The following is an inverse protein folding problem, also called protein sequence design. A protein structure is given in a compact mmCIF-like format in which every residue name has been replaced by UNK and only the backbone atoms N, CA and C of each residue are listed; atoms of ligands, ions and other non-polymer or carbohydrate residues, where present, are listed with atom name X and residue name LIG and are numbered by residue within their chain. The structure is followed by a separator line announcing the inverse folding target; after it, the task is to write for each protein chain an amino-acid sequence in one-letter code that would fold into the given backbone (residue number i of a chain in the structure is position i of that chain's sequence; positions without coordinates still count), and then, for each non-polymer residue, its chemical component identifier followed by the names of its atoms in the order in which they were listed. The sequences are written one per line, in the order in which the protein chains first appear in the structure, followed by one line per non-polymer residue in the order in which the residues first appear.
data_IF_525904221974
#
_entry.id   IF_525904221974
#
_cell.length_a   1.000
_cell.length_b   1.000
_cell.length_c   1.000
_cell.angle_alpha   90.00
_cell.angle_beta   90.00
_cell.angle_gamma   90.00
#
_symmetry.space_group_name_H-M   'P 1'
#
loop_
_entity.id
_entity.type
_entity.pdbx_description
1 polymer ?
#
# COMPACT_ATOMS: atom_id res chain seq x y z
N UNK A 1 -9.38 30.42 -3.23
CA UNK A 1 -8.85 30.03 -4.26
C UNK A 1 -8.30 28.37 -3.61
N UNK A 2 -8.93 27.26 -4.27
CA UNK A 2 -8.56 25.95 -3.47
C UNK A 2 -6.74 25.98 -4.19
N UNK A 3 -5.87 25.43 -2.78
CA UNK A 3 -4.49 24.90 -3.04
C UNK A 3 -3.72 23.88 -3.13
N UNK A 4 -4.77 23.02 -3.06
CA UNK A 4 -4.81 21.06 -2.64
C UNK A 4 -5.90 20.73 -3.09
N UNK A 5 -5.86 19.85 -3.78
CA UNK A 5 -6.66 18.39 -4.56
C UNK A 5 -6.56 17.01 -4.56
N UNK A 6 -6.78 16.72 -3.44
CA UNK A 6 -6.70 15.37 -3.39
C UNK A 6 -7.85 14.29 -3.60
N UNK A 7 -7.60 13.26 -4.59
CA UNK A 7 -8.48 12.20 -5.28
C UNK A 7 -8.24 11.10 -5.16
N UNK A 8 -9.08 10.24 -4.49
CA UNK A 8 -9.46 8.85 -4.59
C UNK A 8 -8.72 8.28 -5.89
N UNK A 9 -7.68 7.05 -6.06
CA UNK A 9 -7.49 6.81 -7.38
C UNK A 9 -8.04 5.41 -7.74
N UNK A 10 -8.64 4.43 -7.19
CA UNK A 10 -9.15 3.20 -7.90
C UNK A 10 -10.61 3.38 -7.80
N UNK A 11 -11.34 3.20 -8.69
CA UNK A 11 -12.79 3.65 -9.43
C UNK A 11 -12.92 4.92 -9.63
N UNK A 12 -12.08 5.69 -9.14
CA UNK A 12 -11.94 7.62 -9.47
C UNK A 12 -11.03 8.20 -10.47
N UNK A 13 -9.89 7.57 -10.35
CA UNK A 13 -9.08 8.16 -11.47
C UNK A 13 -8.49 6.69 -12.55
N UNK A 14 -8.67 5.82 -12.07
CA UNK A 14 -8.60 4.43 -12.32
C UNK A 14 -9.50 3.76 -13.16
N UNK A 15 -10.04 3.13 -13.95
CA UNK A 15 -11.35 2.52 -14.16
C UNK A 15 -10.93 1.00 -13.63
N UNK A 16 -12.20 0.65 -13.54
CA UNK A 16 -12.37 -0.92 -12.91
C UNK A 16 -11.79 -2.08 -13.61
N UNK A 17 -10.70 -2.88 -13.09
CA UNK A 17 -10.52 -3.57 -14.14
C UNK A 17 -9.22 -3.49 -14.71
N UNK A 18 -8.37 -2.35 -15.16
CA UNK A 18 -7.56 -1.38 -15.78
C UNK A 18 -6.67 -0.92 -14.62
N UNK A 19 -5.32 -1.57 -15.45
CA UNK A 19 -4.57 -0.70 -14.65
C UNK A 19 -3.88 0.79 -14.85
N UNK A 20 -4.53 1.09 -15.55
CA UNK A 20 -4.29 2.43 -16.32
C UNK A 20 -5.11 3.46 -15.64
N UNK A 21 -4.77 4.90 -16.01
CA UNK A 21 -5.15 6.30 -15.62
C UNK A 21 -5.89 5.87 -16.75
N UNK A 22 -7.33 7.22 -16.69
CA UNK A 22 -7.79 7.30 -17.84
C UNK A 22 -6.74 8.83 -18.44
N UNK A 23 -7.13 8.72 -19.31
CA UNK A 23 -5.93 9.19 -20.39
C UNK A 23 -5.70 11.06 -20.08
N UNK A 24 -6.64 11.61 -20.28
CA UNK A 24 -7.58 12.81 -19.24
C UNK A 24 -5.98 13.42 -18.24
N UNK A 25 -6.44 12.85 -17.26
CA UNK A 25 -5.72 12.63 -15.77
C UNK A 25 -4.25 13.42 -16.15
N UNK A 26 -3.73 13.09 -16.37
CA UNK A 26 -2.10 13.58 -16.57
C UNK A 26 -2.19 14.75 -16.92
N UNK A 27 -2.80 15.35 -17.94
CA UNK A 27 -2.71 16.31 -18.38
C UNK A 27 -3.86 17.20 -17.69
N UNK A 28 -5.11 16.83 -17.01
CA UNK A 28 -5.12 17.89 -16.28
C UNK A 28 -4.08 17.97 -14.64
N UNK A 29 -3.66 17.03 -14.44
CA UNK A 29 -2.85 17.64 -13.56
C UNK A 29 -1.56 18.62 -13.57
N UNK A 30 -1.37 18.34 -14.98
CA UNK A 30 0.05 19.95 -15.24
C UNK A 30 -1.25 20.58 -15.61
N UNK A 31 -2.16 21.02 -15.77
CA UNK A 31 -2.78 22.19 -15.63
C UNK A 31 -3.26 22.82 -14.34
N UNK A 32 -3.45 21.75 -13.37
CA UNK A 32 -3.56 22.32 -11.94
C UNK A 32 -2.53 22.90 -11.47
N UNK A 33 -1.06 22.38 -11.66
CA UNK A 33 0.01 22.81 -11.70
C UNK A 33 0.12 24.24 -12.15
N UNK A 34 -0.19 24.36 -13.33
CA UNK A 34 0.34 25.51 -13.96
C UNK A 34 -0.53 26.96 -13.20
N UNK A 35 -1.90 26.45 -12.86
CA UNK A 35 -2.85 27.08 -11.80
C UNK A 35 -2.21 27.48 -10.02
N UNK A 36 -1.22 27.23 -10.34
CA UNK A 36 -0.51 27.25 -8.78
C UNK A 36 -1.10 25.90 -7.87
N UNK A 37 -1.87 25.23 -8.20
CA UNK A 37 -2.60 23.90 -6.99
C UNK A 37 -2.12 22.72 -7.47
N UNK A 38 -2.03 21.92 -5.80
CA UNK A 38 -0.46 20.87 -5.93
C UNK A 38 -2.30 19.64 -5.60
N UNK A 39 -1.78 18.87 -6.63
CA UNK A 39 -2.41 17.62 -6.75
C UNK A 39 -2.22 16.57 -5.72
N UNK A 40 -2.42 15.71 -5.09
CA UNK A 40 -2.51 14.65 -4.34
C UNK A 40 -3.36 13.48 -4.55
N UNK A 41 -2.64 12.35 -4.84
CA UNK A 41 -3.08 10.94 -4.82
C UNK A 41 -3.09 10.41 -3.44
N UNK A 42 -4.55 9.99 -3.19
CA UNK A 42 -4.85 9.27 -1.98
C UNK A 42 -5.40 7.79 -2.14
N UNK A 43 -4.44 6.68 -2.03
CA UNK A 43 -5.04 5.68 -2.25
C UNK A 43 -4.49 4.41 -0.65
N UNK A 44 -5.10 3.37 -0.66
CA UNK A 44 -4.77 2.00 0.30
C UNK A 44 -3.32 1.03 -0.50
N UNK A 45 -2.86 1.63 -1.76
CA UNK A 45 -1.94 1.36 -2.63
C UNK A 45 -0.56 1.88 -1.77
N UNK A 46 0.60 0.68 -2.10
CA UNK A 46 1.44 1.31 -1.81
C UNK A 46 2.74 2.60 -2.74
N UNK A 47 3.05 3.29 -1.85
CA UNK A 47 4.11 4.29 -2.37
C UNK A 47 4.67 4.32 -4.01
N UNK A 48 4.75 3.07 -3.69
CA UNK A 48 5.82 2.96 -5.01
C UNK A 48 5.19 2.29 -6.15
N UNK A 49 3.79 2.02 -5.85
CA UNK A 49 2.71 1.13 -6.99
C UNK A 49 1.96 2.84 -7.46
N UNK A 50 1.98 3.89 -6.55
CA UNK A 50 1.24 5.10 -6.86
C UNK A 50 2.31 5.75 -7.84
N UNK A 51 3.12 6.25 -7.39
CA UNK A 51 4.91 6.64 -8.01
C UNK A 51 4.40 5.94 -9.49
N UNK A 52 4.36 4.72 -9.90
CA UNK A 52 4.67 3.99 -10.88
C UNK A 52 3.24 4.34 -11.70
N UNK A 53 1.87 4.41 -11.29
CA UNK A 53 0.64 4.69 -11.78
C UNK A 53 0.69 6.18 -12.52
N UNK A 54 1.65 7.42 -11.56
CA UNK A 54 1.71 8.74 -11.87
C UNK A 54 3.00 9.03 -12.26
N UNK A 55 3.84 7.97 -13.06
CA UNK A 55 5.15 7.97 -13.57
C UNK A 55 5.91 9.57 -14.02
N UNK A 56 4.39 10.23 -15.26
CA UNK A 56 4.56 11.32 -15.86
C UNK A 56 4.94 12.19 -14.97
N UNK A 57 4.25 12.45 -13.55
CA UNK A 57 4.18 13.47 -12.99
C UNK A 57 4.32 13.07 -11.65
N UNK A 58 5.57 12.07 -11.67
CA UNK A 58 5.61 11.67 -9.99
C UNK A 58 6.37 12.39 -9.32
N UNK A 59 7.17 13.18 -9.63
CA UNK A 59 8.25 14.10 -8.59
C UNK A 59 6.95 15.60 -8.31
N UNK A 60 5.85 15.70 -9.23
CA UNK A 60 5.43 16.74 -8.81
C UNK A 60 3.69 16.98 -8.39
N UNK A 61 3.48 16.11 -7.37
CA UNK A 61 2.40 15.62 -6.71
C UNK A 61 2.80 14.91 -5.45
N UNK A 62 1.90 15.01 -4.60
CA UNK A 62 1.92 14.56 -3.21
C UNK A 62 1.09 13.11 -3.43
N UNK A 63 1.51 12.73 -2.28
CA UNK A 63 0.75 10.94 -2.07
C UNK A 63 0.17 10.86 -0.50
N UNK A 64 -0.44 10.31 -0.31
CA UNK A 64 -1.20 10.01 0.79
C UNK A 64 -1.42 8.24 0.04
N UNK A 65 -0.54 7.62 0.35
CA UNK A 65 -0.14 5.86 0.77
C UNK A 65 -0.53 4.82 1.76
N UNK A 66 -1.23 4.18 1.70
CA UNK A 66 -1.19 2.90 2.75
C UNK A 66 -2.31 3.38 3.36
N UNK A 67 -3.39 3.65 2.99
CA UNK A 67 -4.50 4.65 3.93
C UNK A 67 -4.16 5.81 4.85
N UNK A 68 -3.25 6.60 4.01
CA UNK A 68 -2.73 7.66 5.25
C UNK A 68 -1.74 7.14 5.93
N UNK A 69 -0.78 5.87 6.25
CA UNK A 69 0.49 5.79 6.46
C UNK A 69 1.53 6.33 6.40
N UNK A 70 1.49 6.49 5.37
CA UNK A 70 2.85 7.08 4.23
C UNK A 70 2.26 8.05 3.32
N UNK A 71 2.61 9.30 3.89
CA UNK A 71 2.75 10.72 2.80
C UNK A 71 4.11 11.53 2.40
N UNK A 72 3.65 11.46 0.95
CA UNK A 72 5.27 12.24 0.55
C UNK A 72 4.71 13.83 -0.26
N UNK A 73 6.11 13.65 -0.30
CA UNK A 73 5.56 15.04 -1.17
C UNK A 73 7.41 15.21 -2.35
N UNK A 74 7.10 15.18 -3.43
CA UNK A 74 8.81 14.86 -4.37
C UNK A 74 9.78 13.56 -3.37
N UNK A 75 10.97 14.20 -2.90
CA UNK A 75 11.77 13.31 -2.19
C UNK A 75 11.47 13.02 -0.78
N UNK A 76 10.85 13.22 -0.06
CA UNK A 76 10.30 13.72 1.28
C UNK A 76 9.22 13.03 1.68
N UNK A 77 9.29 12.22 2.47
CA UNK A 77 8.57 11.81 3.82
C UNK A 77 8.08 12.74 4.21
N UNK A 78 6.50 13.42 4.33
CA UNK A 78 5.88 14.14 5.21
C UNK A 78 5.52 13.65 6.50
N UNK A 79 5.28 12.43 6.10
CA UNK A 79 4.56 11.52 7.43
C UNK A 79 4.59 10.03 7.03
N UNK A 80 5.49 9.37 8.42
CA UNK A 80 5.17 8.19 8.44
C UNK A 80 4.58 7.60 9.74
N UNK A 81 3.31 6.93 9.52
CA UNK A 81 3.07 6.33 10.46
C UNK A 81 3.09 4.94 10.80
N UNK A 82 4.11 4.48 11.48
CA UNK A 82 4.61 3.13 11.69
C UNK A 82 3.74 2.35 12.98
N UNK A 83 3.11 1.16 12.86
CA UNK A 83 2.87 0.49 14.04
C UNK A 83 3.79 0.20 15.18
N UNK A 84 2.81 -0.67 16.27
CA UNK A 84 4.03 -0.62 16.86
C UNK A 84 4.65 -2.03 17.09
N UNK A 85 5.37 -1.76 17.78
CA UNK A 85 7.00 -3.56 17.17
C UNK A 85 5.81 -4.35 17.87
N UNK A 86 5.42 -4.59 18.87
CA UNK A 86 4.87 -5.56 19.87
C UNK A 86 3.18 -5.63 18.88
N UNK A 87 2.76 -5.01 18.48
CA UNK A 87 1.54 -5.55 17.40
C UNK A 87 1.95 -6.14 16.33
N UNK A 88 3.10 -5.88 15.14
CA UNK A 88 3.42 -6.38 14.24
C UNK A 88 3.84 -7.89 14.63
N UNK A 89 4.83 -8.11 15.87
CA UNK A 89 5.19 -9.33 16.11
C UNK A 89 4.24 -9.80 16.10
N UNK A 90 3.11 -9.76 17.67
CA UNK A 90 2.01 -10.70 17.16
C UNK A 90 1.35 -10.85 16.00
N UNK A 91 1.01 -10.30 15.56
CA UNK A 91 0.26 -10.12 13.89
C UNK A 91 1.11 -11.36 13.40
N UNK A 92 2.64 -11.14 12.92
CA UNK A 92 3.47 -12.15 12.03
C UNK A 92 3.26 -13.29 12.90
N UNK A 93 3.62 -13.89 14.25
CA UNK A 93 3.67 -14.90 14.66
C UNK A 93 2.03 -15.26 14.75
N UNK A 94 1.00 -14.70 14.85
CA UNK A 94 -0.30 -15.23 14.58
C UNK A 94 -0.57 -15.69 12.80
N UNK A 95 -0.14 -15.04 11.57
CA UNK A 95 -0.64 -15.36 10.73
C UNK A 95 0.41 -16.43 10.05
N UNK A 96 1.72 -16.53 10.86
CA UNK A 96 2.87 -17.49 10.29
C UNK A 96 2.13 -19.23 10.85
N UNK A 97 0.98 -19.29 11.40
CA UNK A 97 0.45 -20.52 11.86
C UNK A 97 -0.61 -20.96 9.94
N UNK A 98 -1.02 -19.77 9.00
CA UNK A 98 -1.67 -19.73 7.85
C UNK A 98 -0.56 -19.60 6.60
N UNK A 99 0.81 -19.57 6.79
CA UNK A 99 0.95 -19.52 5.87
C UNK A 99 0.74 -20.75 4.32
N UNK A 100 0.31 -22.03 5.07
CA UNK A 100 -0.34 -23.01 4.05
C UNK A 100 -1.53 -22.44 3.20
N UNK A 101 -1.96 -21.20 3.66
CA UNK A 101 -3.05 -20.97 2.78
C UNK A 101 -3.10 -19.42 2.12
N UNK A 102 -2.32 -18.84 3.52
CA UNK A 102 -1.96 -17.45 3.12
C UNK A 102 -0.94 -16.82 2.46
N UNK A 103 -0.58 -16.09 1.90
CA UNK A 103 0.78 -14.88 1.74
C UNK A 103 1.04 -13.68 2.15
N UNK A 104 1.68 -13.13 3.00
CA UNK A 104 1.87 -11.98 3.58
C UNK A 104 2.80 -10.61 2.78
N UNK A 105 2.19 -9.57 2.64
CA UNK A 105 3.10 -8.58 2.75
C UNK A 105 3.26 -7.52 3.26
N UNK A 106 4.54 -7.00 4.02
CA UNK A 106 4.70 -6.21 5.02
C UNK A 106 5.32 -5.04 4.74
N UNK A 107 4.14 -3.57 4.63
CA UNK A 107 5.15 -2.41 4.07
C UNK A 107 5.61 -1.74 4.88
N UNK A 108 6.78 -1.17 3.87
CA UNK A 108 7.80 -0.34 4.94
C UNK A 108 7.63 1.24 4.08
N UNK A 109 8.28 2.28 4.63
CA UNK A 109 8.62 3.12 4.06
C UNK A 109 9.59 3.02 2.65
N UNK A 110 10.26 2.27 2.65
CA UNK A 110 11.33 2.14 0.90
C UNK A 110 11.01 0.43 0.55
N UNK A 111 9.72 0.26 0.58
CA UNK A 111 8.99 -1.26 -0.55
C UNK A 111 8.98 -1.66 0.57
N UNK A 112 8.57 -3.05 0.39
CA UNK A 112 7.37 -4.47 0.92
C UNK A 112 8.88 -4.97 1.26
N UNK A 113 8.65 -6.31 2.41
CA UNK A 113 9.38 -7.37 2.87
C UNK A 113 8.32 -8.43 3.05
N UNK A 114 8.50 -9.70 2.30
CA UNK A 114 8.09 -10.69 2.28
C UNK A 114 8.60 -12.36 2.70
N UNK A 115 7.98 -13.17 3.26
CA UNK A 115 8.97 -14.25 3.57
C UNK A 115 8.09 -15.16 3.11
N UNK A 116 7.38 -15.45 2.00
CA UNK A 116 6.92 -16.40 1.64
C UNK A 116 7.96 -16.71 0.42
N UNK A 117 7.79 -18.16 -0.76
CA UNK A 117 8.26 -18.52 -1.91
C UNK A 117 6.96 -19.19 -2.68
N UNK A 118 5.96 -18.30 -2.49
CA UNK A 118 4.89 -18.66 -2.99
C UNK A 118 4.91 -17.67 -5.09
N UNK A 119 5.67 -18.63 -5.68
CA UNK A 119 5.60 -17.82 -6.86
C UNK A 119 4.32 -17.26 -7.55
N UNK A 120 3.10 -17.49 -7.52
CA UNK A 120 1.98 -17.03 -7.84
C UNK A 120 1.52 -16.23 -7.35
N UNK A 121 1.95 -16.00 -6.17
CA UNK A 121 1.76 -14.57 -5.11
C UNK A 121 2.70 -13.52 -5.83
N UNK A 122 3.85 -13.84 -5.82
CA UNK A 122 4.92 -13.27 -6.37
C UNK A 122 4.73 -12.45 -7.60
N UNK A 123 4.21 -13.71 -8.25
CA UNK A 123 4.24 -12.81 -9.66
C UNK A 123 2.55 -11.90 -9.82
N UNK A 124 1.36 -12.00 -9.55
CA UNK A 124 0.96 -11.35 -8.92
C UNK A 124 1.10 -9.48 -8.45
N UNK A 125 2.14 -10.05 -7.26
CA UNK A 125 2.33 -8.47 -6.76
C UNK A 125 2.95 -7.41 -7.36
N UNK A 126 4.33 -8.46 -8.31
CA UNK A 126 5.15 -7.63 -9.38
C UNK A 126 4.04 -7.55 -10.69
N UNK A 127 3.80 -8.16 -11.06
CA UNK A 127 2.89 -7.37 -12.55
C UNK A 127 1.69 -6.84 -12.44
N UNK A 128 1.01 -7.59 -11.38
CA UNK A 128 -0.57 -6.92 -11.43
C UNK A 128 -1.06 -5.38 -10.86
N UNK A 129 0.33 -5.66 -9.26
CA UNK A 129 0.14 -4.38 -8.45
C UNK A 129 1.60 -3.52 -8.60
N UNK A 130 2.28 -3.94 -9.37
CA UNK A 130 3.98 -3.28 -9.65
C UNK A 130 4.14 -2.95 -8.77
N UNK A 131 4.15 -3.79 -7.33
CA UNK A 131 4.95 -3.16 -5.90
C UNK A 131 6.85 -3.90 -6.03
N UNK A 132 7.31 -2.81 -5.96
CA UNK A 132 8.96 -3.54 -5.30
C UNK A 132 9.14 -4.36 -4.03
N UNK A 133 9.29 -5.44 -3.60
CA UNK A 133 9.70 -6.21 -2.29
C UNK A 133 11.23 -6.57 -2.44
N UNK A 134 11.55 -6.82 -0.65
CA UNK A 134 12.65 -7.44 -0.73
C UNK A 134 12.22 -8.78 -0.08
N UNK A 135 12.74 -9.97 -0.67
CA UNK A 135 12.62 -11.25 0.17
C UNK A 135 13.62 -11.70 1.64
N UNK A 136 13.15 -11.74 2.20
CA UNK A 136 13.77 -11.87 3.88
C UNK A 136 13.15 -13.46 4.68
N UNK A 137 14.13 -13.68 5.21
CA UNK A 137 13.75 -15.27 6.13
C UNK A 137 12.55 -14.78 7.23
N UNK A 138 13.21 -13.57 7.75
CA UNK A 138 12.12 -13.30 8.80
C UNK A 138 12.18 -11.80 9.16
N UNK A 139 10.86 -10.94 9.07
CA UNK A 139 10.35 -10.18 8.97
C UNK A 139 10.96 -9.17 10.32
N UNK A 140 10.67 -9.83 11.04
CA UNK A 140 10.65 -9.54 12.75
C UNK A 140 12.21 -9.10 13.03
N UNK A 141 13.51 -9.53 11.96
CA UNK A 141 14.72 -9.52 12.10
C UNK A 141 15.06 -8.18 11.89
N UNK A 142 13.98 -7.49 10.71
CA UNK A 142 14.19 -6.26 10.29
C UNK A 142 13.85 -5.06 10.73
N UNK A 143 15.15 -4.13 11.16
CA UNK A 143 15.35 -3.37 11.88
C UNK A 143 14.58 -2.01 11.20
N UNK A 144 13.39 -2.38 10.58
CA UNK A 144 12.68 -1.05 9.81
C UNK A 144 11.04 -0.62 10.39
N UNK A 145 11.00 0.75 10.18
CA UNK A 145 9.59 1.04 10.57
C UNK A 145 8.33 0.29 9.33
N UNK A 146 7.13 -0.68 10.32
CA UNK A 146 6.43 -1.49 9.59
C UNK A 146 5.09 -0.72 9.49
N UNK A 147 4.49 -0.42 8.57
CA UNK A 147 3.54 0.56 8.09
C UNK A 147 1.96 -0.12 7.66
N UNK A 148 2.12 -1.08 7.41
CA UNK A 148 0.81 -1.90 7.16
C UNK A 148 1.36 -3.12 7.03
N UNK A 149 0.19 -4.64 7.35
CA UNK A 149 0.84 -5.89 6.81
C UNK A 149 -0.40 -6.46 6.43
N UNK A 150 -0.50 -6.82 5.35
CA UNK A 150 -1.46 -7.50 3.77
C UNK A 150 -1.04 -8.80 3.86
N UNK A 151 -2.94 -9.59 4.20
CA UNK A 151 -3.07 -10.76 3.68
C UNK A 151 -3.09 -11.13 2.63
N UNK A 152 -2.76 -12.11 1.75
CA UNK A 152 -3.59 -12.55 0.48
C UNK A 152 -4.01 -14.48 1.33
N UNK A 153 -5.21 -14.66 0.77
CA UNK A 153 -5.39 -16.15 0.97
C UNK A 153 -5.77 -16.91 -0.37
N UNK A 154 -5.21 -17.93 -0.77
CA UNK A 154 -5.39 -18.49 -1.88
C UNK A 154 -6.84 -19.31 -2.33
N UNK A 155 -7.90 -19.28 -1.51
CA UNK A 155 -9.02 -18.82 -1.71
C UNK A 155 -9.97 -17.43 -1.19
N UNK A 156 -10.90 -17.23 -0.25
CA UNK A 156 -11.12 -16.17 0.35
C UNK A 156 -10.99 -16.34 1.58
N UNK A 157 -10.28 -14.54 1.73
CA UNK A 157 -9.67 -14.35 3.22
C UNK A 157 -11.66 -14.12 4.10
N UNK A 158 -12.04 -13.74 3.34
CA UNK A 158 -13.41 -13.43 4.38
C UNK A 158 -13.60 -14.14 5.39
N UNK A 159 -13.63 -15.64 5.17
CA UNK A 159 -14.69 -16.24 6.73
C UNK A 159 -12.81 -16.44 8.00
N UNK A 160 -11.80 -16.13 7.08
CA UNK A 160 -10.43 -15.89 8.29
C UNK A 160 -10.34 -14.61 8.56
N UNK A 161 -10.54 -13.89 7.67
CA UNK A 161 -10.93 -11.97 8.30
C UNK A 161 -12.13 -11.73 9.06
N UNK A 162 -13.02 -12.25 9.25
CA UNK A 162 -14.12 -11.72 10.09
C UNK A 162 -14.11 -12.68 11.36
N UNK A 163 -13.83 -14.08 11.29
CA UNK A 163 -14.25 -14.74 12.40
C UNK A 163 -12.60 -14.79 13.36
N UNK A 164 -11.66 -14.35 13.03
CA UNK A 164 -10.42 -14.70 13.62
C UNK A 164 -9.26 -13.65 13.46
N UNK A 165 -9.30 -12.92 12.27
CA UNK A 165 -7.76 -11.64 12.29
C UNK A 165 -8.40 -10.54 12.66
N UNK A 166 -9.80 -10.00 12.11
CA UNK A 166 -10.17 -8.40 12.75
C UNK A 166 -10.56 -8.91 14.13
N UNK A 167 -11.04 -9.84 14.92
CA UNK A 167 -11.18 -10.01 16.16
C UNK A 167 -10.60 -9.99 17.19
N UNK A 168 -9.35 -10.57 16.66
CA UNK A 168 -7.95 -10.50 17.59
C UNK A 168 -6.77 -9.17 17.29
N UNK A 169 -7.28 -7.89 16.52
CA UNK A 169 -6.53 -7.16 16.37
C UNK A 169 -7.35 -5.72 16.19
N UNK A 170 -8.51 -5.54 16.21
CA UNK A 170 -9.51 -4.10 15.92
C UNK A 170 -9.48 -3.43 16.76
N UNK A 171 -9.20 -3.65 18.38
CA UNK A 171 -9.00 -2.80 18.96
C UNK A 171 -7.21 -2.33 19.02
N UNK A 172 -6.75 -3.04 18.47
CA UNK A 172 -5.12 -2.55 18.57
C UNK A 172 -4.75 -2.10 17.49
N UNK A 173 -5.28 -1.95 15.79
CA UNK A 173 -5.00 -1.83 14.98
C UNK A 173 -5.98 -1.78 13.94
N UNK A 174 -5.85 -0.55 12.71
CA UNK A 174 -7.23 -0.79 11.65
C UNK A 174 -7.20 -1.80 10.90
N UNK A 175 -8.02 -2.84 11.21
CA UNK A 175 -7.95 -3.96 10.25
C UNK A 175 -9.20 -3.53 9.05
N UNK A 176 -9.05 -3.71 7.91
CA UNK A 176 -9.91 -3.80 7.04
C UNK A 176 -9.94 -5.09 6.01
N UNK A 177 -10.52 -5.06 5.38
CA UNK A 177 -10.86 -6.22 4.40
C UNK A 177 -10.95 -5.03 2.70
#
# INVERSE_FOLDING_TARGET
MYKLIASDVDGTLIKDSTPDLYPEIIETIKELKQKGILFCAASGRQYHSLKNTFREVAEEIAYIAENGAHIRYGHENIAVTAMKREDVEGIMQMLRGYYSECSTIVSTPNGSLIECDDEDFLRMITYGYHNTFKRVKDVLAEQVPIIKVSIFHKGSIRKLGESTLIPAWQDRVKACM
#
